data_IF_328434312497
#
_entry.id   IF_328434312497
#
_cell.length_a   1.000
_cell.length_b   1.000
_cell.length_c   1.000
_cell.angle_alpha   90.00
_cell.angle_beta   90.00
_cell.angle_gamma   90.00
#
_symmetry.space_group_name_H-M   'P 1'
#
loop_
_entity.id
_entity.type
_entity.pdbx_description
1 polymer ?
#
# COMPACT_ATOMS: atom_id res chain seq x y z
N UNK A 1 -22.16 57.05 34.74
CA UNK A 1 -23.18 56.12 34.81
C UNK A 1 -22.33 55.55 33.99
N UNK A 2 -21.56 54.87 33.22
CA UNK A 2 -20.94 54.57 32.47
C UNK A 2 -21.32 52.83 32.87
N UNK A 3 -22.12 52.23 31.57
CA UNK A 3 -21.98 50.48 31.83
C UNK A 3 -21.08 49.93 30.33
N UNK A 4 -20.40 49.72 31.40
CA UNK A 4 -19.11 48.78 30.87
C UNK A 4 -19.61 47.17 29.91
N UNK A 5 -19.84 47.52 28.92
CA UNK A 5 -20.20 45.85 27.98
C UNK A 5 -18.87 45.11 27.76
N UNK A 6 -18.58 44.50 28.74
CA UNK A 6 -17.27 43.09 28.68
C UNK A 6 -18.16 42.56 27.22
N UNK A 7 -17.30 42.58 26.68
CA UNK A 7 -17.34 41.86 25.11
C UNK A 7 -16.52 40.57 25.43
N UNK A 8 -17.18 39.36 25.32
CA UNK A 8 -16.67 38.38 25.52
C UNK A 8 -16.13 37.88 24.34
N UNK A 9 -15.20 37.82 24.22
CA UNK A 9 -14.19 37.33 22.95
C UNK A 9 -14.32 35.73 23.23
N UNK A 10 -15.14 35.01 22.39
CA UNK A 10 -15.46 33.73 22.11
C UNK A 10 -14.01 33.54 21.09
N UNK A 11 -12.65 33.08 21.41
CA UNK A 11 -11.60 32.69 21.07
C UNK A 11 -12.02 31.01 20.36
N UNK A 12 -12.12 31.42 19.20
CA UNK A 12 -12.81 30.15 18.17
C UNK A 12 -11.61 29.23 17.94
N UNK A 13 -11.51 28.53 18.06
CA UNK A 13 -10.70 27.10 18.06
C UNK A 13 -11.17 26.41 16.76
N UNK A 14 -10.09 27.26 15.28
CA UNK A 14 -9.82 26.71 14.38
C UNK A 14 -9.41 25.77 13.53
N UNK A 15 -8.42 24.68 14.83
CA UNK A 15 -7.58 23.77 14.17
C UNK A 15 -8.24 22.65 13.64
N UNK A 16 -9.28 21.86 14.26
CA UNK A 16 -10.08 20.31 13.64
C UNK A 16 -11.09 20.27 12.11
N UNK A 17 -11.38 21.73 12.05
CA UNK A 17 -11.65 21.35 10.91
C UNK A 17 -10.60 21.67 9.36
N UNK A 18 -9.73 22.65 9.59
CA UNK A 18 -8.40 22.60 8.70
C UNK A 18 -7.84 21.27 8.13
N UNK A 19 -7.07 20.51 9.25
CA UNK A 19 -6.72 19.01 8.95
C UNK A 19 -7.78 18.08 8.40
N UNK A 20 -9.33 18.23 8.82
CA UNK A 20 -9.93 17.30 7.88
C UNK A 20 -10.13 17.99 6.01
N UNK A 21 -9.82 19.40 6.45
CA UNK A 21 -10.32 19.79 4.56
C UNK A 21 -8.74 19.61 3.84
N UNK A 22 -7.98 19.90 4.63
CA UNK A 22 -6.42 19.15 4.18
C UNK A 22 -6.18 17.97 3.94
N UNK A 23 -6.91 17.27 4.80
CA UNK A 23 -6.36 15.40 4.35
C UNK A 23 -7.60 15.12 3.33
N UNK A 24 -8.65 15.55 2.79
CA UNK A 24 -9.50 15.35 1.74
C UNK A 24 -9.24 16.06 0.42
N UNK A 25 -8.10 17.22 1.07
CA UNK A 25 -7.05 17.67 -0.74
C UNK A 25 -6.14 16.99 -1.23
N UNK A 26 -5.78 16.35 -0.26
CA UNK A 26 -4.55 15.18 0.01
C UNK A 26 -4.34 13.94 0.10
N UNK A 27 -5.57 13.10 -0.23
CA UNK A 27 -5.87 11.81 0.28
C UNK A 27 -5.04 11.03 -0.62
N UNK A 28 -4.90 11.53 -1.63
CA UNK A 28 -4.20 10.56 -2.97
C UNK A 28 -2.49 10.52 -1.98
N UNK A 29 -2.14 11.22 -2.05
CA UNK A 29 -0.70 11.23 -1.50
C UNK A 29 -0.80 10.22 -0.05
N UNK A 30 -1.69 10.53 0.49
CA UNK A 30 -1.49 9.60 1.72
C UNK A 30 -1.74 8.00 1.40
N UNK A 31 -2.88 7.72 0.84
CA UNK A 31 -3.16 6.75 -0.08
C UNK A 31 -1.87 5.70 -0.11
N UNK A 32 -1.02 6.66 -1.13
CA UNK A 32 -0.28 6.45 -1.81
C UNK A 32 1.42 5.83 -1.04
N UNK A 33 1.30 6.72 0.18
CA UNK A 33 2.54 6.40 1.03
C UNK A 33 2.25 5.19 1.99
N UNK A 34 0.77 4.94 1.88
CA UNK A 34 0.25 3.52 2.61
C UNK A 34 0.32 2.29 2.20
N UNK A 35 0.37 2.40 0.64
CA UNK A 35 0.47 1.89 -0.62
C UNK A 35 2.51 1.10 -0.26
N UNK A 36 3.04 2.17 -0.56
CA UNK A 36 4.08 2.06 -0.66
C UNK A 36 5.16 1.18 0.88
N UNK A 37 4.38 1.74 1.93
CA UNK A 37 4.79 1.81 3.25
C UNK A 37 4.61 0.04 3.96
N UNK A 38 3.40 -0.29 2.76
CA UNK A 38 2.89 -1.79 3.29
C UNK A 38 3.82 -2.85 1.99
N UNK A 39 4.10 -2.50 0.99
CA UNK A 39 5.20 -3.05 0.10
C UNK A 39 6.70 -3.21 0.83
N UNK A 40 6.94 -1.97 1.56
CA UNK A 40 8.12 -2.24 2.08
C UNK A 40 8.37 -3.26 3.27
N UNK A 41 7.18 -3.19 3.67
CA UNK A 41 6.20 -4.29 5.25
C UNK A 41 6.23 -5.80 4.34
N UNK A 42 5.78 -6.06 3.57
CA UNK A 42 5.96 -7.70 2.91
C UNK A 42 7.11 -7.46 2.53
N UNK A 43 8.23 -6.81 1.42
CA UNK A 43 9.89 -7.44 1.14
C UNK A 43 10.09 -7.22 2.75
N UNK A 44 9.78 -7.01 3.47
CA UNK A 44 11.18 -7.06 4.44
C UNK A 44 10.33 -8.76 5.69
N UNK A 45 9.40 -9.00 5.03
CA UNK A 45 8.43 -10.26 5.86
C UNK A 45 9.22 -11.16 5.09
N UNK A 46 9.19 -11.38 3.61
CA UNK A 46 9.36 -12.39 2.66
C UNK A 46 11.15 -12.22 2.84
N UNK A 47 11.69 -11.35 2.88
CA UNK A 47 13.57 -11.25 3.40
C UNK A 47 13.80 -12.79 3.68
N UNK A 48 13.59 -13.02 4.55
CA UNK A 48 14.31 -13.92 5.45
C UNK A 48 14.08 -15.23 5.27
N UNK A 49 12.59 -15.91 4.64
CA UNK A 49 11.57 -17.03 4.16
C UNK A 49 12.56 -16.83 2.93
N UNK A 50 12.57 -15.95 2.40
CA UNK A 50 13.39 -16.27 1.06
C UNK A 50 14.51 -16.61 1.00
N UNK A 51 15.46 -16.38 1.65
CA UNK A 51 16.80 -16.63 1.98
C UNK A 51 16.93 -18.53 2.34
N UNK A 52 16.14 -18.93 2.49
CA UNK A 52 16.10 -20.24 2.71
C UNK A 52 16.07 -21.03 1.64
N UNK A 53 17.26 -21.58 0.94
CA UNK A 53 17.43 -22.26 -0.15
C UNK A 53 16.49 -23.85 -0.08
N UNK A 54 16.23 -24.05 0.58
CA UNK A 54 15.09 -25.09 0.48
C UNK A 54 13.59 -24.87 0.04
N UNK A 55 13.46 -23.45 0.32
CA UNK A 55 12.32 -23.22 -0.23
C UNK A 55 12.10 -22.28 -2.23
N UNK A 56 13.28 -21.98 -2.09
CA UNK A 56 13.78 -21.33 -3.66
C UNK A 56 13.55 -22.48 -4.78
N UNK A 57 14.18 -23.83 -4.32
CA UNK A 57 13.81 -24.78 -5.24
C UNK A 57 12.87 -25.53 -5.70
N UNK A 58 11.82 -25.47 -5.21
CA UNK A 58 10.43 -25.89 -5.64
C UNK A 58 9.65 -24.97 -6.37
N UNK A 59 9.68 -23.59 -6.19
CA UNK A 59 8.59 -22.50 -7.06
C UNK A 59 9.31 -21.77 -7.44
N UNK A 60 9.97 -21.89 -8.52
CA UNK A 60 10.67 -20.84 -8.59
C UNK A 60 10.15 -19.48 -9.61
N UNK A 61 8.73 -19.97 -10.52
CA UNK A 61 7.81 -18.98 -10.97
C UNK A 61 7.22 -18.23 -9.96
N UNK A 62 6.74 -19.21 -8.49
CA UNK A 62 5.94 -18.19 -7.64
C UNK A 62 7.14 -17.16 -6.77
N UNK A 63 8.21 -17.46 -7.33
CA UNK A 63 8.96 -16.53 -6.68
C UNK A 63 9.31 -14.92 -7.42
N UNK A 64 9.28 -15.20 -8.75
CA UNK A 64 9.11 -14.20 -9.98
C UNK A 64 8.24 -13.07 -9.54
N UNK A 65 6.75 -13.91 -9.38
CA UNK A 65 5.58 -13.22 -9.08
C UNK A 65 5.27 -12.29 -8.00
N UNK A 66 5.98 -13.14 -6.68
CA UNK A 66 6.11 -12.36 -5.61
C UNK A 66 7.25 -11.47 -5.70
N UNK A 67 7.93 -11.40 -6.35
CA UNK A 67 9.07 -10.16 -6.61
C UNK A 67 8.55 -8.93 -7.31
N UNK A 68 7.98 -9.67 -7.97
CA UNK A 68 7.30 -8.70 -9.51
C UNK A 68 5.89 -7.33 -8.50
N UNK A 69 5.40 -8.09 -7.92
CA UNK A 69 4.64 -7.63 -7.23
C UNK A 69 4.97 -7.07 -6.14
N UNK A 70 5.97 -7.14 -5.28
CA UNK A 70 5.96 -6.04 -4.23
C UNK A 70 7.55 -5.05 -4.72
N UNK A 71 8.60 -5.91 -5.20
CA UNK A 71 9.90 -4.82 -5.46
C UNK A 71 9.08 -3.86 -6.69
N UNK A 72 8.49 -4.43 -7.66
CA UNK A 72 8.03 -3.86 -9.10
C UNK A 72 6.74 -2.58 -9.03
N UNK A 73 6.28 -3.18 -7.94
CA UNK A 73 5.04 -2.26 -7.57
C UNK A 73 5.63 -0.90 -6.92
N UNK A 74 6.74 -1.00 -5.87
CA UNK A 74 7.20 -0.37 -5.05
C UNK A 74 7.88 0.59 -5.86
N UNK A 75 8.99 0.13 -7.11
CA UNK A 75 9.31 1.26 -8.22
C UNK A 75 8.37 1.65 -8.81
N UNK A 76 7.21 1.56 -9.57
CA UNK A 76 6.04 2.09 -10.35
C UNK A 76 5.58 3.36 -9.27
N UNK A 77 5.73 3.11 -7.78
CA UNK A 77 5.15 3.68 -7.02
C UNK A 77 5.77 4.84 -6.59
N UNK A 78 7.23 4.75 -6.47
CA UNK A 78 8.58 5.63 -6.09
C UNK A 78 8.40 6.53 -7.74
N UNK A 79 7.87 6.30 -8.93
CA UNK A 79 8.55 6.59 -10.00
C UNK A 79 7.11 7.85 -10.04
N UNK A 80 5.38 7.07 -9.78
CA UNK A 80 4.53 8.49 -9.88
C UNK A 80 4.50 8.94 -8.56
N UNK A 81 5.19 8.25 -7.25
CA UNK A 81 5.63 9.96 -6.38
C UNK A 81 6.19 11.16 -6.56
N UNK A 82 7.54 10.46 -7.31
CA UNK A 82 8.38 11.43 -8.00
C UNK A 82 7.79 12.73 -8.60
N UNK A 83 7.08 11.67 -10.00
CA UNK A 83 6.24 12.92 -10.78
C UNK A 83 5.23 13.61 -10.28
N UNK A 84 4.28 13.37 -8.88
CA UNK A 84 4.27 14.01 -8.74
C UNK A 84 4.67 15.18 -7.98
N UNK A 85 5.62 14.67 -6.94
CA UNK A 85 6.78 16.05 -6.12
C UNK A 85 6.97 17.12 -7.46
N UNK A 86 7.08 16.66 -9.14
CA UNK A 86 8.10 17.46 -9.73
C UNK A 86 6.79 18.03 -10.56
N UNK A 87 5.60 18.05 -9.95
CA UNK A 87 4.22 18.65 -10.13
C UNK A 87 3.56 18.59 -11.33
N UNK A 88 4.26 17.04 -11.99
CA UNK A 88 3.58 16.49 -13.81
C UNK A 88 2.62 15.61 -13.52
N UNK A 89 1.75 15.70 -13.72
CA UNK A 89 0.21 15.59 -13.87
C UNK A 89 -0.09 13.89 -14.44
N UNK A 90 -0.03 12.70 -13.75
CA UNK A 90 -0.34 11.49 -13.88
C UNK A 90 -1.62 11.63 -14.68
N UNK A 91 -2.01 11.04 -15.82
CA UNK A 91 -2.85 10.85 -16.37
C UNK A 91 -4.27 10.01 -14.99
N UNK A 92 -5.52 10.55 -14.42
CA UNK A 92 -5.94 9.56 -14.28
C UNK A 92 -6.54 8.22 -14.40
N UNK A 93 -6.31 8.02 -15.88
CA UNK A 93 -6.42 6.47 -16.30
C UNK A 93 -5.20 5.83 -16.16
N UNK A 94 -4.13 5.78 -16.28
CA UNK A 94 -3.31 5.68 -15.95
C UNK A 94 -2.94 5.61 -14.84
N UNK A 95 -3.30 6.36 -13.69
CA UNK A 95 -2.80 5.78 -12.56
C UNK A 95 -4.27 4.64 -11.88
N UNK A 96 -5.43 4.39 -12.38
CA UNK A 96 -6.53 3.45 -12.33
C UNK A 96 -5.76 2.32 -12.75
N UNK A 97 -5.26 2.33 -13.87
CA UNK A 97 -4.99 0.98 -14.36
C UNK A 97 -3.48 0.11 -13.54
N UNK A 98 -2.60 1.60 -13.41
CA UNK A 98 -1.95 0.40 -12.40
C UNK A 98 -2.10 0.41 -11.24
N UNK A 99 -3.15 1.07 -10.39
CA UNK A 99 -3.46 0.30 -8.85
C UNK A 99 -4.43 -0.92 -9.02
N UNK A 100 -5.01 -0.87 -10.63
CA UNK A 100 -5.78 -2.53 -10.47
C UNK A 100 -5.27 -3.64 -10.86
N UNK A 101 -3.96 -3.18 -11.35
CA UNK A 101 -2.80 -4.01 -12.00
C UNK A 101 -2.15 -4.43 -10.19
N UNK A 102 -2.14 -3.51 -9.91
CA UNK A 102 -1.59 -3.54 -8.19
C UNK A 102 -2.20 -4.32 -7.22
N UNK A 103 -3.62 -4.19 -7.40
CA UNK A 103 -4.59 -5.27 -7.18
C UNK A 103 -4.64 -6.47 -7.02
N UNK A 104 -4.40 -6.49 -8.87
CA UNK A 104 -4.36 -8.03 -8.92
C UNK A 104 -3.36 -9.20 -8.46
N UNK A 105 -2.14 -8.42 -8.89
CA UNK A 105 -0.64 -9.16 -8.34
C UNK A 105 -0.61 -9.20 -7.02
N UNK A 106 -1.00 -8.21 -6.07
CA UNK A 106 -1.02 -8.21 -4.51
C UNK A 106 -2.32 -9.68 -3.92
N UNK A 107 -3.39 -9.59 -4.62
CA UNK A 107 -4.02 -10.63 -3.95
C UNK A 107 -3.58 -11.99 -4.83
N UNK A 108 -2.97 -12.51 -6.18
CA UNK A 108 -2.44 -13.30 -6.56
C UNK A 108 -1.31 -13.79 -5.82
N UNK A 109 -0.28 -13.49 -5.11
CA UNK A 109 0.49 -13.08 -4.39
C UNK A 109 0.15 -13.42 -3.02
N UNK A 110 -1.04 -13.02 -2.42
CA UNK A 110 -1.13 -13.73 -1.36
C UNK A 110 -1.64 -14.83 -1.00
N UNK A 111 -2.65 -15.59 -2.39
CA UNK A 111 -2.64 -16.65 -2.37
C UNK A 111 -1.70 -17.72 -2.45
N UNK A 112 -0.73 -17.39 -3.66
CA UNK A 112 0.36 -18.37 -3.85
C UNK A 112 1.65 -18.46 -2.29
N UNK A 113 1.37 -17.66 -1.30
CA UNK A 113 2.26 -17.57 -0.49
C UNK A 113 1.13 -18.68 0.64
N UNK A 114 -0.11 -17.97 0.33
CA UNK A 114 -0.73 -19.19 1.36
C UNK A 114 -1.07 -20.67 1.06
N UNK A 115 -1.03 -20.66 -0.47
CA UNK A 115 -1.19 -22.38 -0.99
C UNK A 115 0.51 -22.96 -0.28
N UNK A 116 1.51 -22.22 -0.78
CA UNK A 116 2.72 -22.77 -0.78
C UNK A 116 2.97 -23.07 0.65
N UNK A 117 2.48 -22.69 1.68
CA UNK A 117 2.87 -22.78 3.28
C UNK A 117 2.78 -24.21 3.78
N UNK A 118 2.00 -24.78 3.01
CA UNK A 118 1.71 -26.32 3.24
C UNK A 118 2.79 -26.98 2.92
N UNK A 119 2.92 -26.90 1.24
CA UNK A 119 4.90 -27.26 1.18
C UNK A 119 5.70 -26.93 2.24
N UNK A 120 6.01 -25.67 2.36
CA UNK A 120 6.71 -25.41 3.44
C UNK A 120 6.91 -26.16 4.62
N UNK A 121 5.91 -26.38 5.18
CA UNK A 121 5.75 -26.94 6.91
C UNK A 121 5.98 -28.37 5.65
N UNK A 122 5.96 -29.11 5.22
CA UNK A 122 6.31 -31.00 4.98
C UNK A 122 7.81 -30.71 4.96
N UNK A 123 8.42 -29.24 4.35
CA UNK A 123 9.86 -29.89 3.77
C UNK A 123 10.94 -29.09 5.06
N UNK A 124 10.53 -28.14 5.38
CA UNK A 124 11.20 -27.73 7.34
C UNK A 124 11.51 -28.90 8.12
N UNK A 125 12.38 -29.77 7.93
CA UNK A 125 12.90 -30.66 8.84
C UNK A 125 13.62 -30.33 10.02
N UNK A 126 14.45 -28.91 10.55
CA UNK A 126 14.50 -28.40 11.55
C UNK A 126 13.42 -27.21 11.71
N UNK A 127 13.04 -27.04 12.79
CA UNK A 127 12.10 -25.90 13.27
C UNK A 127 12.41 -24.62 13.80
N UNK A 128 12.72 -24.00 12.53
CA UNK A 128 12.94 -22.39 12.31
C UNK A 128 11.24 -22.31 12.43
N UNK A 129 10.69 -22.16 13.66
CA UNK A 129 9.49 -21.90 13.99
C UNK A 129 9.04 -20.58 13.69
N UNK A 130 9.55 -19.79 13.16
CA UNK A 130 9.40 -18.21 13.22
C UNK A 130 9.19 -17.83 11.42
N UNK A 131 9.68 -18.65 11.05
CA UNK A 131 9.46 -18.80 9.21
C UNK A 131 7.95 -18.80 8.46
N UNK A 132 7.03 -19.82 9.19
CA UNK A 132 5.95 -19.99 8.91
C UNK A 132 5.06 -18.62 9.45
N UNK A 133 5.35 -17.89 11.04
CA UNK A 133 4.70 -16.74 11.18
C UNK A 133 4.52 -15.87 10.31
N UNK A 134 6.17 -15.50 9.47
CA UNK A 134 6.27 -14.39 8.73
C UNK A 134 5.90 -14.59 7.29
N UNK A 135 5.96 -15.99 6.83
CA UNK A 135 4.62 -16.06 5.58
C UNK A 135 3.44 -15.51 5.90
N UNK A 136 2.73 -15.91 6.50
CA UNK A 136 1.68 -15.96 6.66
C UNK A 136 0.91 -14.32 7.15
N UNK A 137 2.08 -13.56 7.95
CA UNK A 137 1.97 -12.41 8.06
C UNK A 137 2.27 -11.48 6.50
N UNK A 138 2.78 -11.94 6.21
CA UNK A 138 3.21 -11.39 4.76
C UNK A 138 2.17 -11.52 3.43
N UNK A 139 1.55 -12.74 3.66
CA UNK A 139 -0.13 -13.02 3.14
C UNK A 139 -1.02 -12.19 3.57
N UNK A 140 -1.19 -11.98 4.72
CA UNK A 140 -1.73 -11.04 5.04
C UNK A 140 -1.43 -9.39 4.32
N UNK A 141 -0.56 -9.27 4.93
CA UNK A 141 -0.37 -7.85 4.36
C UNK A 141 -0.32 -7.41 3.19
N UNK A 142 -0.33 -8.67 1.71
CA UNK A 142 -0.34 -8.51 0.30
C UNK A 142 -1.55 -8.57 0.31
N UNK A 143 -2.56 -9.02 0.89
CA UNK A 143 -4.23 -9.37 1.00
C UNK A 143 -4.39 -7.74 0.88
N UNK A 144 -4.38 -7.44 2.21
CA UNK A 144 -4.56 -5.87 2.84
C UNK A 144 -3.70 -5.12 1.64
N UNK A 145 -3.05 -5.32 1.59
CA UNK A 145 -2.72 -4.22 0.57
C UNK A 145 -3.15 -3.81 -1.00
N UNK A 146 -3.48 -5.65 -1.63
CA UNK A 146 -4.72 -5.28 -2.61
C UNK A 146 -5.97 -4.84 -2.43
N UNK A 147 -6.26 -5.05 -0.86
CA UNK A 147 -7.63 -4.16 -0.89
C UNK A 147 -7.68 -2.68 -1.23
N UNK A 148 -6.02 -1.98 -0.43
CA UNK A 148 -5.85 -0.62 -0.37
C UNK A 148 -5.79 0.06 -2.10
N UNK A 149 -4.95 -0.80 -3.02
CA UNK A 149 -5.05 -0.47 -4.08
C UNK A 149 -6.40 -0.12 -4.87
N UNK A 150 -7.69 -1.47 -4.43
CA UNK A 150 -8.42 -1.46 -5.30
C UNK A 150 -9.28 -0.15 -4.64
N UNK A 151 -9.32 0.10 -3.31
CA UNK A 151 -9.73 1.29 -2.57
C UNK A 151 -9.35 2.26 -3.53
N UNK A 152 -8.18 2.59 -4.05
CA UNK A 152 -7.54 3.67 -4.44
C UNK A 152 -7.79 4.04 -5.82
N UNK A 153 -7.75 2.56 -6.12
CA UNK A 153 -8.36 2.47 -8.27
C UNK A 153 -9.67 3.18 -8.15
N UNK A 154 -11.12 2.71 -7.53
CA UNK A 154 -12.01 2.63 -7.64
C UNK A 154 -12.23 4.79 -6.73
N UNK A 155 -11.75 5.14 -5.83
CA UNK A 155 -11.53 6.33 -5.68
C UNK A 155 -10.69 7.44 -6.49
N UNK A 156 -9.63 7.20 -7.27
CA UNK A 156 -9.20 7.90 -8.25
C UNK A 156 -10.13 7.77 -9.29
N UNK A 157 -11.00 7.03 -9.86
CA UNK A 157 -12.00 6.90 -11.02
C UNK A 157 -12.95 7.94 -10.45
N UNK A 158 -13.83 7.48 -9.36
CA UNK A 158 -14.85 8.49 -8.97
C UNK A 158 -14.44 10.41 -8.90
N UNK A 159 -13.56 10.61 -8.09
CA UNK A 159 -12.84 11.47 -8.20
C UNK A 159 -11.64 11.94 -9.36
N UNK A 160 -12.23 11.69 -10.53
CA UNK A 160 -10.98 12.29 -11.77
C UNK A 160 -11.20 13.27 -12.28
N UNK A 161 -12.21 14.65 -11.07
CA UNK A 161 -12.35 16.11 -11.59
C UNK A 161 -10.97 16.28 -11.04
N UNK A 162 -10.00 15.80 -9.75
CA UNK A 162 -9.12 16.56 -9.24
C UNK A 162 -7.54 16.04 -9.92
N UNK A 163 -7.93 15.26 -10.97
CA UNK A 163 -6.81 15.13 -11.71
C UNK A 163 -7.03 16.13 -13.47
N UNK A 164 -6.19 16.95 -13.41
CA UNK A 164 -6.11 17.89 -14.82
C UNK A 164 -6.73 16.94 -15.80
N UNK A 165 -7.02 17.94 -16.52
CA UNK A 165 -7.56 17.33 -17.75
C UNK A 165 -6.48 16.84 -18.85
N UNK A 166 -6.77 15.41 -19.64
CA UNK A 166 -6.47 14.56 -20.11
C UNK A 166 -5.89 15.34 -21.54
#
# INVERSE_FOLDING_TARGET
MEDDKAEDEKVDLPKKKSLRKRIKSNWHVVIKIIEMSLCIVCIGLIYEPLQNQDIIKGHLHHLGVIYTSFSGYLLIMCVMFTSFLFNEAIGYKTSTMFSICAACLNIITAILIFTDKDHFKSRIFHPNMYLLPLLIGCSVCAFVNGIVYFVDAVFTFKYKRDFGPN
#
